data_IF_035924682830
#
_entry.id   IF_035924682830
#
_cell.length_a   1.000
_cell.length_b   1.000
_cell.length_c   1.000
_cell.angle_alpha   90.00
_cell.angle_beta   90.00
_cell.angle_gamma   90.00
#
_symmetry.space_group_name_H-M   'P 1'
#
loop_
_entity.id
_entity.type
_entity.pdbx_description
1 polymer ?
#
# COMPACT_ATOMS: atom_id res chain seq x y z
N UNK A 1 -0.32 2.21 18.42
CA UNK A 1 0.70 2.45 17.34
C UNK A 1 0.55 0.90 17.18
N UNK A 2 0.29 0.08 16.12
CA UNK A 2 0.48 -1.33 15.69
C UNK A 2 1.69 -2.27 15.24
N UNK A 3 1.74 -2.66 16.12
CA UNK A 3 3.15 -3.72 16.28
C UNK A 3 2.86 -5.11 15.21
N UNK A 4 4.32 -5.28 14.94
CA UNK A 4 4.48 -6.68 14.11
C UNK A 4 3.77 -7.58 14.15
N UNK A 5 2.40 -8.14 14.07
CA UNK A 5 1.72 -9.62 14.12
C UNK A 5 0.22 -8.76 14.49
N UNK A 6 0.12 -7.54 14.69
CA UNK A 6 -1.71 -7.64 15.17
C UNK A 6 -2.00 -7.08 13.92
N UNK A 7 -3.12 -7.53 14.14
CA UNK A 7 -4.22 -6.85 13.35
C UNK A 7 -4.08 -5.77 12.30
N UNK A 8 -3.77 -5.41 11.06
CA UNK A 8 -3.53 -4.15 10.73
C UNK A 8 -4.92 -3.41 11.01
N UNK A 9 -5.30 -2.05 11.40
CA UNK A 9 -6.51 -1.27 11.73
C UNK A 9 -7.12 -1.00 10.68
N UNK A 10 -8.81 -1.51 10.28
CA UNK A 10 -9.26 -1.10 9.80
C UNK A 10 -9.63 0.07 9.05
N UNK A 11 -9.43 0.45 7.99
CA UNK A 11 -10.15 1.99 7.41
C UNK A 11 -10.80 1.93 6.53
N UNK A 12 -11.38 3.32 5.89
CA UNK A 12 -12.08 3.46 4.76
C UNK A 12 -11.25 4.97 4.31
N UNK A 13 -10.86 5.34 3.13
CA UNK A 13 -10.47 6.92 2.99
C UNK A 13 -10.25 6.71 1.80
N UNK A 14 -10.74 8.21 1.11
CA UNK A 14 -10.26 8.41 0.29
C UNK A 14 -9.48 8.06 -0.72
N UNK A 15 -9.03 7.55 -2.19
CA UNK A 15 -7.82 7.40 -3.37
C UNK A 15 -8.29 7.94 -4.72
N UNK A 16 -7.99 7.82 -5.31
CA UNK A 16 -7.52 8.37 -7.24
C UNK A 16 -8.07 7.77 -7.76
N UNK A 17 -8.65 6.29 -7.08
CA UNK A 17 -10.00 5.34 -7.85
C UNK A 17 -11.24 5.26 -6.91
N UNK A 18 -11.20 6.17 -5.77
CA UNK A 18 -12.35 6.51 -5.18
C UNK A 18 -12.62 5.91 -3.64
N UNK A 19 -13.43 5.17 -3.04
CA UNK A 19 -13.18 4.99 -1.49
C UNK A 19 -12.47 3.74 -1.30
N UNK A 20 -11.65 3.95 -0.58
CA UNK A 20 -10.82 2.37 -0.39
C UNK A 20 -10.84 1.64 1.08
N UNK A 21 -11.23 0.61 1.22
CA UNK A 21 -11.67 -0.05 2.63
C UNK A 21 -10.58 -0.85 2.84
N UNK A 22 -9.82 -1.45 3.75
CA UNK A 22 -8.63 -2.08 3.78
C UNK A 22 -8.98 -3.23 3.93
N UNK A 23 -10.05 -3.77 4.95
CA UNK A 23 -10.98 -5.06 5.04
C UNK A 23 -11.44 -5.73 4.08
N UNK A 24 -11.91 -4.99 3.00
CA UNK A 24 -12.34 -5.58 1.64
C UNK A 24 -11.19 -5.86 0.79
N UNK A 25 -9.78 -5.16 0.31
CA UNK A 25 -8.58 -5.38 0.08
C UNK A 25 -8.27 -6.45 0.69
N UNK A 26 -8.16 -7.00 1.67
CA UNK A 26 -7.28 -7.85 2.68
C UNK A 26 -8.29 -9.42 2.47
N UNK A 27 -9.96 -8.94 1.22
CA UNK A 27 -10.91 -10.41 1.18
C UNK A 27 -10.30 -10.93 -0.01
N UNK A 28 -8.99 -10.05 -1.10
CA UNK A 28 -8.49 -10.25 -2.42
C UNK A 28 -7.46 -10.80 -1.96
N UNK A 29 -6.46 -10.62 -0.98
CA UNK A 29 -5.11 -10.90 -0.96
C UNK A 29 -4.27 -10.16 -0.39
N UNK A 30 -3.06 -10.50 -0.05
CA UNK A 30 -2.15 -9.45 1.12
C UNK A 30 -2.44 -8.16 0.68
N UNK A 31 -1.61 -7.21 1.39
CA UNK A 31 -1.99 -5.94 0.83
C UNK A 31 -0.40 -5.30 1.74
N UNK A 32 0.58 -4.97 0.45
CA UNK A 32 1.22 -3.65 1.28
C UNK A 32 1.11 -2.56 1.11
N UNK A 33 0.58 -1.75 1.74
CA UNK A 33 0.16 -0.30 2.34
C UNK A 33 1.43 0.37 2.15
N UNK A 34 2.16 1.12 1.90
CA UNK A 34 3.37 2.37 1.46
C UNK A 34 3.14 3.44 2.31
N UNK A 35 3.51 4.44 3.42
CA UNK A 35 3.38 5.69 3.40
C UNK A 35 4.56 6.00 2.61
N UNK A 36 4.36 7.45 2.11
CA UNK A 36 5.31 8.56 1.63
C UNK A 36 5.71 9.91 2.22
N UNK A 37 6.09 10.92 1.97
CA UNK A 37 5.98 11.95 3.20
C UNK A 37 5.09 12.93 1.72
N UNK A 38 5.53 12.79 0.88
CA UNK A 38 5.11 14.87 -0.06
C UNK A 38 5.24 14.36 -1.70
N UNK A 39 4.14 13.92 -2.56
CA UNK A 39 4.25 14.06 -3.95
C UNK A 39 5.18 15.17 -4.58
N UNK A 40 5.63 14.78 -5.50
CA UNK A 40 6.73 15.39 -6.62
C UNK A 40 8.02 16.28 -5.54
N UNK A 41 8.15 15.03 -4.44
CA UNK A 41 9.94 15.30 -3.90
C UNK A 41 10.75 14.08 -4.34
N UNK A 42 11.85 14.81 -4.89
CA UNK A 42 12.94 14.00 -5.50
C UNK A 42 13.09 12.40 -4.66
N UNK A 43 13.15 12.55 -3.28
CA UNK A 43 13.15 11.33 -1.95
C UNK A 43 11.89 10.18 -2.34
N UNK A 44 10.69 10.30 -2.54
CA UNK A 44 9.35 9.80 -2.47
C UNK A 44 9.21 9.83 -4.18
N UNK A 45 9.68 10.14 -5.05
CA UNK A 45 9.61 9.50 -6.20
C UNK A 45 10.78 8.54 -6.47
N UNK A 46 11.95 8.74 -5.90
CA UNK A 46 12.55 7.00 -6.06
C UNK A 46 12.10 6.00 -5.35
N UNK A 47 11.69 6.14 -4.17
CA UNK A 47 10.93 5.06 -3.22
C UNK A 47 9.70 4.66 -4.13
N UNK A 48 8.51 5.28 -4.73
CA UNK A 48 7.97 4.88 -5.24
C UNK A 48 8.15 4.34 -6.55
N UNK A 49 8.52 4.63 -7.33
CA UNK A 49 9.72 4.26 -8.85
C UNK A 49 10.39 2.62 -8.54
N UNK A 50 10.61 3.08 -6.99
CA UNK A 50 11.25 1.09 -6.89
C UNK A 50 10.17 0.60 -6.77
N UNK A 51 9.01 0.68 -6.16
CA UNK A 51 7.66 0.13 -5.88
C UNK A 51 7.15 -0.76 -7.40
N UNK A 52 7.16 0.76 -8.17
CA UNK A 52 6.73 0.20 -9.29
C UNK A 52 7.59 -0.80 -10.12
N UNK A 53 8.50 -0.69 -9.80
CA UNK A 53 9.92 -1.40 -10.87
C UNK A 53 9.63 -3.19 -10.43
N UNK A 54 8.94 -2.82 -8.74
CA UNK A 54 8.98 -4.34 -8.30
C UNK A 54 7.77 -5.15 -8.19
N UNK A 55 6.75 -4.23 -8.87
CA UNK A 55 5.10 -4.53 -8.70
C UNK A 55 4.58 -5.82 -9.59
N UNK A 56 5.30 -6.36 -10.41
CA UNK A 56 4.93 -7.56 -11.31
C UNK A 56 5.50 -9.02 -10.36
N UNK A 57 6.65 -8.54 -9.61
CA UNK A 57 7.11 -9.37 -8.87
C UNK A 57 6.09 -9.64 -7.43
N UNK A 58 5.75 -8.35 -6.78
CA UNK A 58 5.10 -8.42 -5.46
C UNK A 58 3.53 -9.07 -6.05
N UNK A 59 2.71 -8.94 -7.12
CA UNK A 59 1.77 -9.85 -7.43
C UNK A 59 1.95 -10.52 -8.26
N UNK A 60 3.25 -12.02 -8.50
CA UNK A 60 3.34 -12.88 -8.31
C UNK A 60 3.56 -13.57 -6.87
N UNK A 61 3.99 -13.01 -5.92
CA UNK A 61 3.49 -13.66 -4.59
C UNK A 61 2.57 -13.21 -3.93
N UNK A 62 1.69 -12.74 -4.47
CA UNK A 62 -0.04 -12.62 -4.29
C UNK A 62 -0.45 -11.18 -3.15
N UNK A 63 0.25 -10.47 -3.89
CA UNK A 63 0.79 -8.94 -2.77
C UNK A 63 -0.26 -8.25 -3.90
#
# INVERSE_FOLDING_TARGET
MPEAGDRAPDFALPSTDGEVRLSERLRSGRVLLAFYCEDGTPTCSTQLAALKDAYDALRELGV
#
